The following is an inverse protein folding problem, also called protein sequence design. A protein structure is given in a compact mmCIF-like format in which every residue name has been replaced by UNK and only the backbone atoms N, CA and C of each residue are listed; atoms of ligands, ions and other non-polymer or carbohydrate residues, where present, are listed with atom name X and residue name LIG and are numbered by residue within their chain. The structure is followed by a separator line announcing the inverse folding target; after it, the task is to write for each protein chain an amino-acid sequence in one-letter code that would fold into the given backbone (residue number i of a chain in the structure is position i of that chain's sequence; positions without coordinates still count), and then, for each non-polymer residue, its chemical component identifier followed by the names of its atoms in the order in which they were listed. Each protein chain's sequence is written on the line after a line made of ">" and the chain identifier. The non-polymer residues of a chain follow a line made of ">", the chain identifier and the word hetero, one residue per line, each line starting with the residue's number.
data_IF_120147082918
#
_entry.id   IF_120147082918
#
_cell.length_a   1.000
_cell.length_b   1.000
_cell.length_c   1.000
_cell.angle_alpha   90.00
_cell.angle_beta   90.00
_cell.angle_gamma   90.00
#
_symmetry.space_group_name_H-M   'P 1'
#
loop_
_entity.id
_entity.type
_entity.pdbx_description
1 polymer ?
#
# COMPACT_ATOMS: atom_id res chain seq x y z
N UNK A 1 -72.74 -16.39 18.92
CA UNK A 1 -71.45 -16.04 18.31
C UNK A 1 -70.70 -14.94 18.15
N UNK A 2 -69.98 -14.66 18.85
CA UNK A 2 -69.70 -13.43 19.20
C UNK A 2 -67.59 -13.62 18.25
N UNK A 3 -67.93 -12.61 17.13
CA UNK A 3 -66.44 -12.89 16.61
C UNK A 3 -65.62 -11.90 17.12
N UNK A 4 -64.46 -11.86 18.06
CA UNK A 4 -63.86 -10.71 18.58
C UNK A 4 -62.72 -10.36 17.45
N UNK A 5 -63.59 -8.92 17.30
CA UNK A 5 -62.39 -8.35 16.51
C UNK A 5 -60.79 -7.92 17.06
N UNK A 6 -60.11 -9.37 16.41
CA UNK A 6 -58.65 -8.92 16.96
C UNK A 6 -58.16 -7.99 16.05
N UNK A 7 -57.99 -6.47 16.41
CA UNK A 7 -57.30 -5.54 16.21
C UNK A 7 -55.79 -5.61 16.05
N UNK A 8 -55.49 -5.98 14.91
CA UNK A 8 -54.03 -6.52 14.65
C UNK A 8 -53.72 -4.81 14.43
N UNK A 9 -52.74 -4.47 15.96
CA UNK A 9 -52.13 -3.61 15.92
C UNK A 9 -50.86 -4.03 15.64
N UNK A 10 -50.53 -4.27 13.88
CA UNK A 10 -48.73 -4.21 13.60
C UNK A 10 -48.45 -3.07 13.98
N UNK A 11 -47.70 -3.06 15.58
CA UNK A 11 -46.69 -1.12 15.81
C UNK A 11 -45.87 -2.32 14.26
N UNK A 12 -46.16 -0.77 13.57
CA UNK A 12 -44.50 -0.77 12.90
C UNK A 12 -43.78 0.12 13.32
N UNK A 13 -42.51 -0.94 14.08
CA UNK A 13 -41.70 0.31 15.07
C UNK A 13 -40.81 0.19 13.76
N UNK A 14 -41.11 1.60 13.09
CA UNK A 14 -39.99 2.15 12.20
C UNK A 14 -38.82 1.93 13.28
N UNK A 15 -37.97 0.80 13.25
CA UNK A 15 -36.72 1.11 13.53
C UNK A 15 -35.91 2.77 12.81
N UNK A 16 -36.26 3.42 13.23
CA UNK A 16 -35.47 4.55 12.77
C UNK A 16 -34.05 4.44 13.24
N UNK A 17 -33.14 3.61 12.22
CA UNK A 17 -31.46 3.15 11.88
C UNK A 17 -31.54 4.76 11.83
N UNK A 18 -30.92 5.62 12.89
CA UNK A 18 -30.38 6.63 13.10
C UNK A 18 -29.01 6.72 12.08
N UNK A 19 -29.04 6.50 10.99
CA UNK A 19 -27.97 6.59 9.84
C UNK A 19 -26.91 7.77 10.85
N UNK A 20 -26.27 7.71 11.56
CA UNK A 20 -25.07 8.59 12.51
C UNK A 20 -24.14 8.91 11.06
N UNK A 21 -24.59 9.59 10.63
CA UNK A 21 -23.37 9.97 9.46
C UNK A 21 -22.79 11.34 10.12
N UNK A 22 -21.25 11.28 9.81
CA UNK A 22 -20.21 12.01 9.73
C UNK A 22 -20.95 13.64 9.35
N UNK A 23 -20.75 14.84 10.04
CA UNK A 23 -21.01 16.22 9.28
C UNK A 23 -19.62 17.02 9.64
N UNK A 24 -19.56 17.70 7.93
CA UNK A 24 -18.47 18.50 8.35
C UNK A 24 -18.80 20.34 7.51
N UNK A 25 -18.80 20.95 8.91
CA UNK A 25 -19.47 22.65 8.47
C UNK A 25 -18.36 22.90 8.05
N UNK A 26 -18.57 23.76 6.72
CA UNK A 26 -17.24 24.75 6.25
C UNK A 26 -18.01 26.20 6.45
N UNK A 27 -16.89 27.11 6.84
CA UNK A 27 -16.97 29.11 6.58
C UNK A 27 -18.37 29.34 6.33
N UNK A 28 -18.45 29.18 4.66
CA UNK A 28 -19.37 29.77 3.95
C UNK A 28 -21.24 29.16 4.23
N UNK A 29 -20.80 28.06 5.61
CA UNK A 29 -22.10 27.74 5.67
C UNK A 29 -22.55 26.47 5.19
N UNK A 30 -22.30 25.81 4.16
CA UNK A 30 -22.03 24.82 3.64
C UNK A 30 -22.31 23.56 4.60
N UNK A 31 -22.99 22.37 4.24
CA UNK A 31 -22.64 21.19 5.42
C UNK A 31 -22.62 19.89 4.35
N UNK A 32 -21.36 19.16 4.78
CA UNK A 32 -21.21 18.07 3.97
C UNK A 32 -21.63 16.99 4.95
N UNK A 33 -22.28 15.97 4.68
CA UNK A 33 -22.68 14.82 5.46
C UNK A 33 -22.51 13.16 4.99
N UNK A 34 -21.85 13.11 5.56
CA UNK A 34 -21.28 11.23 4.89
C UNK A 34 -20.42 10.92 5.68
N UNK A 35 -19.29 9.89 5.55
CA UNK A 35 -18.07 9.19 6.22
C UNK A 35 -16.81 9.96 6.30
N UNK A 36 -16.19 10.76 6.87
CA UNK A 36 -15.40 11.09 7.11
C UNK A 36 -13.85 10.12 6.88
N UNK A 37 -13.36 10.68 6.19
CA UNK A 37 -12.22 9.02 6.09
C UNK A 37 -11.07 9.20 6.47
N UNK A 38 -10.38 10.69 6.15
CA UNK A 38 -9.16 11.33 6.75
C UNK A 38 -9.36 12.34 6.48
N UNK A 39 -8.01 13.50 7.57
CA UNK A 39 -7.53 15.09 7.23
C UNK A 39 -6.32 14.68 7.15
N UNK A 40 -5.63 15.85 7.00
CA UNK A 40 -4.23 16.08 7.33
C UNK A 40 -4.44 17.32 7.26
N UNK A 41 -2.81 18.28 7.81
CA UNK A 41 -3.04 19.43 7.94
C UNK A 41 -3.37 20.77 6.93
N UNK A 42 -3.72 20.15 5.51
CA UNK A 42 -4.09 20.50 4.20
C UNK A 42 -5.53 20.49 3.80
N UNK A 43 -5.85 19.30 4.26
CA UNK A 43 -6.89 18.73 3.13
C UNK A 43 -7.97 17.76 4.66
N UNK A 44 -9.12 17.43 3.86
CA UNK A 44 -10.25 16.39 5.23
C UNK A 44 -11.09 16.17 3.40
N UNK A 45 -11.07 14.67 3.51
CA UNK A 45 -11.79 13.77 2.68
C UNK A 45 -13.06 13.37 3.46
N UNK A 46 -14.24 13.67 3.02
CA UNK A 46 -15.46 13.03 3.27
C UNK A 46 -16.20 12.04 1.97
N UNK A 47 -17.22 10.89 2.54
CA UNK A 47 -17.52 9.83 1.26
C UNK A 47 -18.81 10.27 1.56
N UNK A 48 -19.39 11.11 0.70
CA UNK A 48 -20.67 11.58 0.94
C UNK A 48 -21.54 10.75 0.00
N UNK A 49 -22.57 10.32 -0.11
CA UNK A 49 -23.94 9.27 -0.83
C UNK A 49 -23.61 9.23 -2.50
N UNK A 50 -24.11 11.10 -2.64
CA UNK A 50 -24.40 11.38 -4.04
C UNK A 50 -23.69 11.41 -4.94
N UNK A 51 -22.76 12.79 -4.44
CA UNK A 51 -21.08 12.78 -4.29
C UNK A 51 -19.45 12.46 -4.38
N UNK A 52 -19.69 10.96 -3.95
CA UNK A 52 -18.59 10.09 -3.40
C UNK A 52 -17.66 10.82 -2.73
N UNK A 53 -16.39 10.95 -2.86
CA UNK A 53 -15.35 11.64 -2.18
C UNK A 53 -15.14 12.98 -2.63
N UNK A 54 -15.30 13.71 -1.46
CA UNK A 54 -15.49 15.17 -1.67
C UNK A 54 -14.23 15.63 -1.01
N UNK A 55 -13.30 16.59 -1.37
CA UNK A 55 -11.72 16.82 -0.70
C UNK A 55 -12.35 18.47 -0.57
N UNK A 56 -12.12 18.67 0.66
CA UNK A 56 -12.26 20.23 1.43
C UNK A 56 -10.79 20.63 1.88
N UNK A 57 -10.64 21.81 1.78
CA UNK A 57 -9.55 22.53 2.46
C UNK A 57 -9.89 22.49 3.91
N UNK A 58 -8.83 22.05 4.68
CA UNK A 58 -9.24 22.05 5.95
C UNK A 58 -9.17 23.34 7.07
N UNK A 59 -8.60 24.28 6.31
CA UNK A 59 -8.87 25.53 6.86
C UNK A 59 -10.20 26.20 6.36
N UNK A 60 -10.94 25.74 5.50
CA UNK A 60 -12.37 26.18 5.06
C UNK A 60 -13.57 25.15 6.19
N UNK A 61 -12.86 24.63 6.62
CA UNK A 61 -14.10 23.35 7.45
C UNK A 61 -13.98 24.47 9.01
N UNK A 62 -15.19 24.74 9.66
CA UNK A 62 -15.11 25.74 11.03
C UNK A 62 -15.86 24.13 11.96
N UNK A 63 -16.44 22.98 11.43
CA UNK A 63 -17.07 22.24 12.25
C UNK A 63 -16.58 21.03 11.63
N UNK A 64 -16.60 20.14 12.65
CA UNK A 64 -16.37 18.34 12.27
C UNK A 64 -17.06 17.48 13.52
N UNK A 65 -18.03 16.94 13.24
CA UNK A 65 -18.70 15.81 14.13
C UNK A 65 -18.60 14.71 13.25
N UNK A 66 -18.09 13.62 14.04
CA UNK A 66 -17.35 12.18 13.96
C UNK A 66 -18.66 11.66 14.99
N UNK A 67 -19.07 10.46 13.81
CA UNK A 67 -19.67 9.69 15.42
C UNK A 67 -19.03 8.30 15.45
N UNK A 68 -18.16 7.64 14.73
CA UNK A 68 -17.38 6.83 14.86
C UNK A 68 -15.49 7.21 15.66
N UNK A 69 -15.28 5.67 16.12
CA UNK A 69 -13.46 6.32 16.98
C UNK A 69 -13.01 6.81 15.39
N UNK A 70 -12.16 8.15 15.44
CA UNK A 70 -11.20 8.27 14.62
C UNK A 70 -9.95 8.53 15.41
N UNK A 71 -8.91 7.69 14.56
CA UNK A 71 -7.67 8.29 14.87
C UNK A 71 -6.91 9.31 14.97
N UNK A 72 -7.09 10.25 15.60
CA UNK A 72 -6.63 11.82 15.65
C UNK A 72 -4.99 11.85 15.96
N UNK A 73 -3.49 11.85 15.18
CA UNK A 73 -2.37 12.51 15.28
C UNK A 73 -2.37 14.36 15.86
N UNK A 74 -1.56 14.18 16.69
CA UNK A 74 -1.20 15.58 17.34
C UNK A 74 0.00 15.92 17.22
N UNK A 75 0.50 16.81 16.83
CA UNK A 75 1.61 17.90 16.54
C UNK A 75 2.86 17.13 17.50
N UNK A 76 2.59 16.88 18.87
CA UNK A 76 3.59 16.39 20.00
C UNK A 76 3.87 14.90 20.23
N UNK A 77 3.11 14.17 18.84
CA UNK A 77 3.26 13.17 18.76
C UNK A 77 2.31 12.04 19.24
N UNK A 78 1.69 12.47 19.99
CA UNK A 78 0.38 11.73 20.66
C UNK A 78 -0.38 11.36 19.39
N UNK A 79 -1.16 10.08 19.90
CA UNK A 79 -2.44 9.79 19.19
C UNK A 79 -4.34 9.60 20.21
N UNK A 80 -4.61 9.85 19.88
CA UNK A 80 -6.25 10.01 20.63
C UNK A 80 -6.77 9.28 19.58
N UNK A 81 -7.85 8.43 20.29
CA UNK A 81 -9.16 7.85 19.83
C UNK A 81 -10.42 7.81 20.07
N UNK A 82 -11.25 8.14 19.45
CA UNK A 82 -12.38 8.44 19.82
C UNK A 82 -13.43 9.26 18.90
N UNK A 83 -14.74 9.09 19.17
CA UNK A 83 -15.58 10.47 18.20
C UNK A 83 -14.84 11.34 18.64
N UNK A 84 -14.95 12.54 17.35
CA UNK A 84 -14.69 13.63 17.26
C UNK A 84 -15.71 14.79 17.01
N UNK A 85 -15.43 15.95 17.75
CA UNK A 85 -16.32 17.04 18.09
C UNK A 85 -15.54 18.24 17.79
N UNK A 86 -16.29 19.41 17.61
CA UNK A 86 -14.87 20.78 17.52
C UNK A 86 -16.00 21.43 18.17
N UNK A 87 -15.45 22.46 18.87
CA UNK A 87 -15.58 23.50 19.66
C UNK A 87 -14.93 24.50 19.63
N UNK A 88 -15.53 25.64 18.38
CA UNK A 88 -14.45 26.92 18.20
C UNK A 88 -13.50 26.28 17.35
N UNK A 89 -12.43 26.21 17.84
CA UNK A 89 -10.79 26.80 17.24
C UNK A 89 -10.30 25.28 18.11
N UNK A 90 -11.00 24.19 18.74
CA UNK A 90 -10.62 23.24 19.57
C UNK A 90 -11.02 21.91 19.01
N UNK A 91 -10.45 20.72 19.07
CA UNK A 91 -11.26 19.98 18.79
C UNK A 91 -10.97 19.09 19.92
N UNK A 92 -12.21 18.17 19.85
CA UNK A 92 -12.30 17.41 21.38
C UNK A 92 -12.93 16.20 20.77
N UNK A 93 -11.63 15.13 21.51
CA UNK A 93 -11.85 13.81 21.18
C UNK A 93 -12.33 12.92 22.27
N UNK A 94 -13.49 12.16 22.23
CA UNK A 94 -14.08 11.64 23.34
C UNK A 94 -13.71 10.66 23.37
N UNK A 95 -12.15 10.23 24.53
CA UNK A 95 -11.84 8.84 24.74
C UNK A 95 -12.87 7.68 25.43
N UNK A 96 -12.16 6.74 25.42
CA UNK A 96 -13.08 5.54 26.25
C UNK A 96 -12.31 5.58 27.51
N UNK A 97 -11.55 5.69 27.78
CA UNK A 97 -10.21 5.71 28.68
C UNK A 97 -9.93 6.94 29.59
N UNK A 98 -9.56 7.67 29.10
CA UNK A 98 -9.05 9.02 29.92
C UNK A 98 -10.63 10.36 29.73
N UNK A 99 -11.54 9.82 28.88
CA UNK A 99 -12.51 11.20 28.74
C UNK A 99 -12.61 11.96 27.50
N UNK A 100 -12.92 13.60 27.58
CA UNK A 100 -12.67 14.05 26.56
C UNK A 100 -11.50 14.45 26.48
N UNK A 101 -10.60 14.59 25.95
CA UNK A 101 -9.39 15.42 24.86
C UNK A 101 -9.30 15.97 24.27
N UNK A 102 -9.66 17.68 24.55
CA UNK A 102 -9.26 19.11 23.97
C UNK A 102 -7.82 19.42 23.50
N UNK A 103 -8.01 19.48 22.02
CA UNK A 103 -6.82 20.13 21.44
C UNK A 103 -6.84 21.24 20.56
N UNK A 104 -5.89 22.09 20.38
CA UNK A 104 -6.32 23.02 19.42
C UNK A 104 -6.36 22.34 18.03
N UNK A 105 -6.90 22.86 17.02
CA UNK A 105 -7.34 22.64 15.78
C UNK A 105 -5.96 22.12 14.86
N UNK A 106 -5.30 23.71 14.92
CA UNK A 106 -3.81 23.81 14.49
C UNK A 106 -3.06 22.79 14.92
N UNK A 107 -2.65 22.15 15.64
CA UNK A 107 -2.34 21.17 16.75
C UNK A 107 -2.61 19.71 15.99
N UNK A 108 -3.72 19.71 15.36
CA UNK A 108 -4.08 18.38 14.51
C UNK A 108 -3.30 17.85 13.11
N UNK A 109 -2.40 16.93 13.03
CA UNK A 109 -1.80 16.50 12.26
C UNK A 109 -2.86 15.62 11.12
N UNK A 110 -3.30 14.59 11.61
CA UNK A 110 -3.93 13.71 10.81
C UNK A 110 -5.51 13.42 11.43
N UNK A 111 -6.25 12.61 10.88
CA UNK A 111 -7.84 12.05 11.20
C UNK A 111 -7.41 11.16 10.60
N UNK A 112 -7.89 9.54 10.98
CA UNK A 112 -8.33 8.72 10.05
C UNK A 112 -9.54 8.36 11.10
N UNK A 113 -10.18 7.24 9.79
CA UNK A 113 -11.39 6.29 10.20
C UNK A 113 -10.97 5.51 10.66
N UNK A 114 -11.70 4.04 11.10
CA UNK A 114 -10.96 3.09 11.60
C UNK A 114 -10.39 2.45 9.72
N UNK A 115 -11.02 2.09 9.36
CA UNK A 115 -10.70 1.40 7.70
C UNK A 115 -9.53 2.03 7.09
N UNK A 116 -9.45 3.60 7.29
CA UNK A 116 -8.20 4.33 6.71
C UNK A 116 -6.61 4.06 7.91
N UNK A 117 -7.03 4.04 8.93
CA UNK A 117 -6.13 3.71 9.68
C UNK A 117 -5.42 2.31 9.55
N UNK A 118 -6.75 1.50 9.22
CA UNK A 118 -5.97 -0.09 9.13
C UNK A 118 -5.41 -0.13 7.69
N UNK A 119 -5.54 0.19 6.64
CA UNK A 119 -4.70 0.78 5.58
C UNK A 119 -3.59 1.36 5.71
N UNK A 120 -3.75 2.25 6.60
CA UNK A 120 -1.94 3.15 6.81
C UNK A 120 -1.31 2.06 7.81
N UNK A 121 -1.87 1.38 8.37
CA UNK A 121 -1.10 0.50 9.66
C UNK A 121 -0.71 -0.52 9.09
N UNK A 122 -1.70 -1.11 7.63
CA UNK A 122 -0.91 -2.29 6.59
C UNK A 122 0.11 -1.75 5.53
N UNK A 123 0.09 -0.73 5.32
CA UNK A 123 1.22 0.38 4.28
C UNK A 123 2.87 0.66 5.45
N UNK A 124 2.40 0.96 6.45
CA UNK A 124 3.84 0.63 7.85
C UNK A 124 3.98 -0.52 7.39
N UNK A 125 3.56 -1.70 7.70
CA UNK A 125 4.18 -3.56 8.07
C UNK A 125 3.16 -4.08 6.84
N UNK A 126 3.65 -3.95 5.38
CA UNK A 126 3.30 -4.85 4.67
C UNK A 126 3.34 -6.44 5.22
N UNK A 127 2.50 -7.34 4.60
CA UNK A 127 2.72 -8.71 4.61
C UNK A 127 4.06 -9.02 4.00
N UNK A 128 4.57 -10.63 4.30
CA UNK A 128 5.70 -10.95 3.53
C UNK A 128 5.72 -10.85 1.78
N UNK A 129 4.20 -11.66 1.70
CA UNK A 129 3.63 -11.61 0.18
C UNK A 129 2.97 -10.38 -0.33
N UNK A 130 2.68 -9.19 0.37
CA UNK A 130 2.63 -7.82 -0.06
C UNK A 130 3.60 -6.66 -0.51
N UNK A 131 3.57 -5.68 -1.36
CA UNK A 131 4.47 -4.86 -1.31
C UNK A 131 5.14 -5.48 -2.37
N UNK A 132 5.34 -6.74 -3.06
CA UNK A 132 6.02 -6.86 -4.23
C UNK A 132 5.30 -6.85 -5.94
N UNK A 133 6.53 -5.96 -6.33
CA UNK A 133 6.37 -5.53 -7.61
C UNK A 133 7.02 -6.44 -8.67
N UNK A 134 6.82 -6.89 -9.51
CA UNK A 134 7.46 -7.44 -10.67
C UNK A 134 7.37 -8.33 -11.81
N UNK A 135 7.67 -9.19 -12.69
CA UNK A 135 7.41 -9.47 -13.86
C UNK A 135 7.95 -11.17 -13.91
N UNK A 136 7.53 -11.75 -14.94
CA UNK A 136 8.03 -12.78 -15.29
C UNK A 136 7.60 -12.83 -17.06
N UNK A 137 9.09 -13.03 -17.61
CA UNK A 137 9.19 -12.31 -19.26
C UNK A 137 9.57 -14.18 -19.56
N UNK A 138 8.92 -14.10 -20.74
CA UNK A 138 8.93 -15.62 -21.35
C UNK A 138 9.79 -15.02 -23.05
N UNK A 139 10.90 -15.35 -23.24
CA UNK A 139 10.97 -15.41 -24.63
C UNK A 139 11.55 -16.72 -25.67
N UNK A 140 10.47 -16.45 -26.97
CA UNK A 140 11.14 -17.85 -27.77
C UNK A 140 11.24 -16.89 -29.02
N UNK A 141 12.17 -17.55 -29.66
CA UNK A 141 12.67 -17.51 -30.88
C UNK A 141 12.88 -18.82 -31.98
N UNK A 142 12.37 -18.62 -33.05
CA UNK A 142 12.60 -20.22 -34.12
C UNK A 142 13.44 -19.67 -35.31
N UNK A 143 13.87 -20.11 -35.80
CA UNK A 143 14.72 -19.39 -37.21
C UNK A 143 14.70 -21.21 -38.32
N UNK A 144 14.51 -20.73 -38.62
CA UNK A 144 14.25 -22.02 -40.24
C UNK A 144 15.29 -21.65 -41.48
N UNK A 145 15.86 -22.65 -42.08
CA UNK A 145 16.51 -21.92 -43.07
C UNK A 145 17.88 -22.62 -43.48
N UNK A 146 18.84 -21.93 -43.87
CA UNK A 146 20.21 -22.11 -43.79
C UNK A 146 20.65 -22.93 -42.49
N UNK A 147 19.95 -22.31 -41.55
CA UNK A 147 20.19 -22.63 -39.91
C UNK A 147 19.02 -22.85 -39.53
N UNK A 148 19.29 -23.56 -38.49
CA UNK A 148 17.91 -24.06 -37.69
C UNK A 148 18.16 -23.43 -36.21
N UNK A 149 18.08 -22.46 -35.61
CA UNK A 149 18.42 -22.49 -34.00
C UNK A 149 16.61 -22.34 -33.62
N UNK A 150 16.41 -22.64 -32.18
CA UNK A 150 15.81 -22.75 -31.11
C UNK A 150 16.27 -21.81 -29.72
N UNK A 151 15.83 -20.63 -29.29
CA UNK A 151 16.07 -20.02 -28.25
C UNK A 151 14.75 -20.00 -27.08
N UNK A 152 14.78 -20.39 -26.16
CA UNK A 152 13.93 -19.85 -25.01
C UNK A 152 14.72 -18.87 -24.15
N UNK A 153 14.29 -18.17 -23.50
CA UNK A 153 14.59 -17.58 -22.48
C UNK A 153 13.31 -17.03 -21.70
N UNK A 154 13.64 -17.31 -20.10
CA UNK A 154 12.56 -17.09 -19.08
C UNK A 154 13.64 -16.23 -18.17
N UNK A 155 13.15 -14.95 -17.59
CA UNK A 155 13.25 -13.92 -16.95
C UNK A 155 12.20 -13.58 -15.48
N UNK A 156 12.68 -13.94 -14.82
CA UNK A 156 12.13 -13.58 -13.38
C UNK A 156 12.57 -12.27 -12.71
N UNK A 157 12.12 -11.28 -12.05
CA UNK A 157 12.45 -10.37 -11.14
C UNK A 157 11.29 -9.69 -10.52
N UNK A 158 11.27 -9.67 -9.08
CA UNK A 158 10.43 -9.28 -8.27
C UNK A 158 11.07 -7.98 -7.16
N UNK A 159 10.96 -7.32 -7.05
CA UNK A 159 11.16 -5.49 -5.55
C UNK A 159 10.14 -5.60 -5.04
N UNK A 160 10.43 -6.05 -3.79
CA UNK A 160 9.70 -5.61 -2.47
C UNK A 160 10.39 -4.27 -1.42
N UNK A 161 9.69 -2.69 -1.58
CA UNK A 161 9.93 -1.87 -0.74
C UNK A 161 9.55 -1.11 -0.06
N UNK A 162 10.20 -1.05 1.45
CA UNK A 162 9.99 -0.75 2.22
C UNK A 162 10.39 0.66 2.68
N UNK A 163 10.03 1.21 3.81
CA UNK A 163 10.38 2.40 3.98
C UNK A 163 12.17 3.26 3.67
N UNK A 164 12.99 1.96 4.35
CA UNK A 164 14.67 1.71 4.42
C UNK A 164 14.82 0.69 3.94
N UNK A 165 14.19 -0.33 3.42
CA UNK A 165 14.29 -1.32 3.15
C UNK A 165 14.28 -2.04 1.13
N UNK A 166 15.15 -2.62 0.79
CA UNK A 166 14.75 -2.90 -0.56
C UNK A 166 14.92 -4.66 -0.90
N UNK A 167 14.29 -5.27 -0.89
CA UNK A 167 15.02 -6.50 -1.31
C UNK A 167 14.37 -6.81 -3.16
N UNK A 168 15.39 -7.27 -3.30
CA UNK A 168 15.26 -7.37 -5.13
C UNK A 168 15.53 -8.72 -5.27
N UNK A 169 14.65 -9.59 -6.17
CA UNK A 169 14.97 -11.29 -6.13
C UNK A 169 14.77 -11.01 -7.54
N UNK A 170 15.70 -11.63 -8.52
CA UNK A 170 15.71 -12.29 -9.58
C UNK A 170 16.55 -13.54 -10.28
N UNK A 171 15.78 -14.26 -11.17
CA UNK A 171 16.21 -15.54 -12.14
C UNK A 171 16.25 -15.39 -13.40
N UNK A 172 17.12 -16.32 -14.14
CA UNK A 172 16.93 -16.25 -15.34
C UNK A 172 17.35 -17.48 -16.23
N UNK A 173 16.65 -17.54 -17.27
CA UNK A 173 17.20 -19.36 -18.10
C UNK A 173 17.49 -18.85 -19.52
N UNK A 174 18.76 -19.35 -20.17
CA UNK A 174 18.62 -19.15 -21.30
C UNK A 174 19.20 -21.14 -22.12
N UNK A 175 18.20 -21.14 -23.09
CA UNK A 175 18.11 -22.33 -23.65
C UNK A 175 18.40 -22.32 -25.07
N UNK A 176 19.50 -23.23 -25.75
CA UNK A 176 19.38 -22.34 -27.15
C UNK A 176 20.04 -23.63 -27.93
N UNK A 177 19.44 -23.82 -29.24
CA UNK A 177 20.01 -25.52 -29.92
C UNK A 177 19.72 -24.54 -31.43
N UNK A 178 21.11 -25.29 -31.77
CA UNK A 178 20.98 -25.29 -33.28
C UNK A 178 21.21 -26.58 -34.04
N UNK A 179 19.99 -26.74 -34.33
CA UNK A 179 19.79 -27.99 -35.07
C UNK A 179 20.39 -28.11 -36.99
N UNK A 180 20.91 -27.45 -37.38
CA UNK A 180 21.59 -27.70 -38.67
C UNK A 180 22.52 -28.84 -38.70
N UNK A 181 22.35 -29.29 -39.73
CA UNK A 181 23.08 -30.71 -39.94
C UNK A 181 24.26 -31.01 -39.82
N UNK A 182 24.91 -30.14 -40.11
CA UNK A 182 26.43 -30.07 -39.31
C UNK A 182 27.24 -29.24 -38.06
N UNK A 183 26.04 -29.05 -37.63
CA UNK A 183 26.24 -28.43 -35.79
C UNK A 183 26.83 -29.43 -35.09
N UNK A 184 27.76 -28.99 -34.35
CA UNK A 184 28.12 -29.73 -32.94
C UNK A 184 28.82 -29.34 -31.80
N UNK A 185 28.52 -29.11 -31.01
CA UNK A 185 27.33 -29.48 -30.31
C UNK A 185 26.06 -28.60 -30.67
N UNK A 186 24.83 -29.66 -30.54
CA UNK A 186 23.41 -29.06 -30.92
C UNK A 186 23.05 -28.08 -30.07
N UNK A 187 23.45 -28.12 -28.91
CA UNK A 187 23.09 -27.20 -27.53
C UNK A 187 24.20 -26.04 -27.72
N UNK A 188 23.92 -24.30 -27.43
CA UNK A 188 24.49 -23.60 -28.06
C UNK A 188 24.66 -22.52 -26.76
N UNK A 189 23.43 -22.80 -25.87
CA UNK A 189 23.33 -22.52 -24.73
C UNK A 189 21.97 -23.18 -23.31
N UNK A 190 22.87 -23.40 -22.73
CA UNK A 190 21.83 -23.93 -21.63
C UNK A 190 22.68 -23.46 -19.79
N UNK A 191 22.16 -22.49 -19.66
CA UNK A 191 22.27 -21.86 -18.33
C UNK A 191 20.94 -21.38 -17.57
N UNK A 192 21.25 -21.25 -16.32
CA UNK A 192 20.39 -20.71 -15.63
C UNK A 192 20.93 -20.15 -14.28
N UNK A 193 20.82 -18.92 -13.68
CA UNK A 193 21.12 -17.88 -12.89
C UNK A 193 20.11 -17.07 -11.92
N UNK A 194 20.16 -16.60 -10.76
CA UNK A 194 19.46 -15.75 -10.29
C UNK A 194 19.87 -15.38 -8.99
N UNK A 195 19.46 -14.69 -8.02
CA UNK A 195 19.71 -13.70 -6.75
C UNK A 195 19.07 -13.51 -6.10
N UNK A 196 19.87 -12.72 -4.98
CA UNK A 196 18.85 -11.88 -4.45
C UNK A 196 19.98 -10.84 -3.71
N UNK A 197 19.09 -9.12 -3.50
CA UNK A 197 19.78 -8.11 -2.94
C UNK A 197 18.74 -7.64 -2.24
N UNK A 198 19.67 -6.96 -1.00
CA UNK A 198 18.96 -6.38 0.11
C UNK A 198 19.97 -5.21 0.04
N UNK A 199 19.01 -4.18 -0.13
CA UNK A 199 19.82 -2.82 -0.18
C UNK A 199 19.03 -1.80 1.41
N UNK A 200 19.54 -1.33 2.66
CA UNK A 200 19.12 -0.61 3.60
C UNK A 200 19.87 0.67 3.66
N UNK A 201 18.53 1.30 3.62
CA UNK A 201 18.96 3.27 3.82
C UNK A 201 19.44 3.24 5.49
N UNK A 202 20.27 3.74 5.34
CA UNK A 202 20.94 4.05 6.73
C UNK A 202 20.94 5.75 7.07
N UNK A 203 20.65 6.22 6.00
CA UNK A 203 20.46 7.71 5.94
C UNK A 203 20.24 7.84 4.69
N UNK A 204 19.44 8.96 4.63
CA UNK A 204 18.94 9.75 2.74
C UNK A 204 19.85 9.45 2.27
N UNK A 205 21.01 9.70 2.05
CA UNK A 205 22.10 9.41 0.94
C UNK A 205 23.11 7.76 0.61
N UNK A 206 22.95 7.61 2.20
CA UNK A 206 23.78 6.34 2.42
C UNK A 206 23.09 5.01 2.56
N UNK A 207 23.00 3.88 2.22
CA UNK A 207 22.85 2.85 1.88
C UNK A 207 23.97 1.59 2.01
N UNK A 208 23.71 0.52 2.74
CA UNK A 208 23.95 -0.51 2.72
C UNK A 208 23.58 -1.70 2.20
N UNK A 209 24.09 -2.37 1.37
CA UNK A 209 23.69 -3.71 0.77
C UNK A 209 24.67 -4.86 1.10
N UNK A 210 23.61 -5.88 0.62
CA UNK A 210 24.37 -7.35 0.90
C UNK A 210 23.55 -8.26 -0.80
N UNK A 211 24.44 -8.93 -1.97
CA UNK A 211 23.86 -9.68 -2.20
C UNK A 211 24.35 -10.98 -2.60
N UNK A 212 23.38 -11.99 -2.83
CA UNK A 212 24.16 -13.63 -3.24
C UNK A 212 23.19 -13.52 -4.72
N UNK A 213 24.29 -14.44 -5.51
CA UNK A 213 24.19 -14.64 -7.04
C UNK A 213 24.51 -15.91 -6.96
N UNK A 214 23.78 -16.72 -7.82
CA UNK A 214 23.77 -18.32 -8.15
C UNK A 214 23.78 -18.64 -10.37
N UNK A 215 24.52 -19.29 -10.29
CA UNK A 215 25.08 -19.29 -11.70
C UNK A 215 25.41 -20.88 -12.22
N UNK A 216 24.93 -21.26 -12.78
CA UNK A 216 25.26 -22.72 -13.26
C UNK A 216 25.57 -22.23 -15.28
N UNK A 217 26.11 -23.27 -16.19
CA UNK A 217 26.23 -23.44 -17.14
C UNK A 217 26.36 -24.54 -17.56
N UNK A 218 26.10 -25.29 -18.50
CA UNK A 218 26.56 -27.07 -19.28
C UNK A 218 27.55 -26.92 -19.74
N UNK A 219 27.71 -25.89 -20.60
CA UNK A 219 28.34 -25.42 -21.76
C UNK A 219 29.85 -25.37 -21.13
N UNK A 220 29.67 -24.37 -20.47
CA UNK A 220 31.25 -24.19 -19.53
C UNK A 220 31.59 -24.89 -18.55
N UNK A 221 30.97 -26.59 -18.32
CA UNK A 221 31.07 -27.30 -17.53
C UNK A 221 30.82 -26.64 -16.34
N UNK A 222 30.24 -25.69 -15.79
CA UNK A 222 30.41 -25.16 -14.24
C UNK A 222 28.51 -25.60 -13.96
N UNK A 223 28.74 -26.52 -12.98
CA UNK A 223 27.64 -27.05 -12.13
C UNK A 223 27.70 -25.79 -11.13
N UNK A 224 27.78 -25.21 -10.23
CA UNK A 224 27.62 -23.99 -9.56
C UNK A 224 28.39 -23.05 -9.42
N UNK A 225 27.89 -22.05 -9.51
CA UNK A 225 28.66 -20.80 -9.30
C UNK A 225 28.44 -19.78 -8.26
N UNK A 226 28.43 -19.29 -7.13
CA UNK A 226 28.00 -19.04 -5.83
C UNK A 226 29.09 -17.86 -5.75
N UNK A 227 28.61 -16.65 -5.65
CA UNK A 227 28.91 -15.36 -5.00
C UNK A 227 28.07 -14.52 -3.77
N UNK A 228 28.84 -13.92 -3.09
CA UNK A 228 28.11 -12.89 -1.97
C UNK A 228 29.01 -12.07 -2.14
N UNK A 229 28.39 -10.71 -1.72
CA UNK A 229 28.82 -9.58 -1.46
C UNK A 229 28.30 -8.55 -0.55
N UNK A 230 28.61 -7.49 -0.64
CA UNK A 230 28.13 -6.28 0.25
C UNK A 230 29.16 -5.21 0.11
N UNK A 231 28.39 -4.10 0.52
CA UNK A 231 28.96 -2.65 0.43
C UNK A 231 28.25 -1.72 0.73
N UNK A 232 28.79 -0.52 0.78
CA UNK A 232 27.67 0.76 0.96
C UNK A 232 27.72 1.78 -0.21
N UNK A 233 26.88 1.87 -0.32
CA UNK A 233 26.20 2.90 -1.69
C UNK A 233 25.96 4.01 -1.53
N UNK A 234 25.88 5.27 -2.07
CA UNK A 234 25.48 6.72 -1.86
C UNK A 234 24.21 7.11 -3.34
N UNK A 235 23.09 7.30 -2.73
CA UNK A 235 22.15 8.13 -3.63
C UNK A 235 22.96 9.73 -4.22
N UNK A 236 22.87 9.71 -5.12
CA UNK A 236 23.62 10.83 -5.83
C UNK A 236 22.62 12.36 -6.37
N UNK A 237 21.43 11.15 -6.19
CA UNK A 237 19.93 12.12 -6.58
C UNK A 237 19.23 11.40 -5.01
N UNK A 238 18.66 12.34 -4.42
CA UNK A 238 17.72 12.23 -3.49
C UNK A 238 16.51 11.96 -4.23
N UNK A 239 15.41 10.40 -4.04
CA UNK A 239 14.39 10.77 -4.90
C UNK A 239 13.30 11.86 -3.86
N UNK A 240 13.03 12.48 -4.64
CA UNK A 240 11.84 13.62 -4.18
C UNK A 240 10.83 12.80 -3.87
N UNK A 241 10.91 13.14 -1.78
CA UNK A 241 9.97 12.13 -1.95
C UNK A 241 8.12 13.13 -1.84
#
# INVERSE_FOLDING_TARGET
>A
MRITRLSLVVSLVLCTISLFADQVTLKNGDRLTGTIIKSDEKSLVIKTEFAGEVTVDWTAVTNVQSTQDMTVGLKDGKTVVGPVTTNGDNVVVTTKTTGPVEAPKATVTVMRNPAEETTYQKSQHPGLLEGWNGGLNVGFALTRGNSETKNLNLAFNAVRSGRRDKLTLYAGSIYATNDASDASPHTTANNIGGGARYDHDIKARLFAFVNTDFYSDDLQTLDLRALFGGGFGFHAFPDSL
#
